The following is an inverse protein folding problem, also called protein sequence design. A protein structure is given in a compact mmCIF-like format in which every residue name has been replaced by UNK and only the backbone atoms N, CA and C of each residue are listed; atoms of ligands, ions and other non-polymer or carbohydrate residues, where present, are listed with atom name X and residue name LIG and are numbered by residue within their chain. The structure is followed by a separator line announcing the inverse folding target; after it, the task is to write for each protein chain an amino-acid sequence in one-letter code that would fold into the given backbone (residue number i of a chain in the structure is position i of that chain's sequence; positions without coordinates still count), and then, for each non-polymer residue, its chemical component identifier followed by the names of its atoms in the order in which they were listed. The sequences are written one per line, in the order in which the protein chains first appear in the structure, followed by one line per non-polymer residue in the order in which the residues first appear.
data_IF_364054875985
#
_entry.id   IF_364054875985
#
_cell.length_a   1.000
_cell.length_b   1.000
_cell.length_c   1.000
_cell.angle_alpha   90.00
_cell.angle_beta   90.00
_cell.angle_gamma   90.00
#
_symmetry.space_group_name_H-M   'P 1'
#
loop_
_entity.id
_entity.type
_entity.pdbx_description
1 polymer ?
#
# COMPACT_ATOMS: atom_id res chain seq x y z
N UNK A 1 5.58 -15.69 12.39
CA UNK A 1 6.06 -16.57 11.02
C UNK A 1 7.38 -15.80 10.76
N UNK A 2 7.70 -14.40 10.12
CA UNK A 2 9.03 -13.84 10.59
C UNK A 2 9.83 -13.70 11.23
N UNK A 3 9.33 -13.71 12.57
CA UNK A 3 10.36 -12.79 13.58
C UNK A 3 10.10 -11.17 13.09
N UNK A 4 11.29 -10.35 13.87
CA UNK A 4 11.62 -9.00 13.37
C UNK A 4 11.96 -9.30 12.16
N UNK A 5 11.68 -8.10 10.99
CA UNK A 5 11.74 -8.48 9.86
C UNK A 5 13.08 -7.42 9.72
N UNK A 6 13.06 -6.05 10.86
CA UNK A 6 14.30 -5.61 10.57
C UNK A 6 15.43 -5.82 10.83
N UNK A 7 15.52 -6.73 11.93
CA UNK A 7 16.73 -7.24 12.70
C UNK A 7 16.91 -8.99 11.36
N UNK A 8 15.86 -9.75 10.86
CA UNK A 8 15.89 -10.64 10.45
C UNK A 8 16.69 -11.91 11.27
N UNK A 9 16.01 -12.11 12.59
CA UNK A 9 15.88 -13.20 14.02
C UNK A 9 16.05 -14.47 12.83
N UNK A 10 15.12 -14.57 11.78
CA UNK A 10 15.03 -16.21 11.17
C UNK A 10 16.02 -16.16 10.24
N UNK A 11 17.24 -15.07 9.89
CA UNK A 11 18.00 -15.35 8.78
C UNK A 11 17.54 -15.74 7.73
N UNK A 12 16.30 -15.07 7.02
CA UNK A 12 16.09 -15.40 5.56
C UNK A 12 17.01 -15.04 4.62
N UNK A 13 17.28 -15.14 3.41
CA UNK A 13 17.70 -14.37 2.30
C UNK A 13 17.34 -12.63 2.31
N UNK A 14 18.44 -11.55 1.93
CA UNK A 14 18.42 -10.62 1.67
C UNK A 14 18.65 -9.94 1.16
N UNK A 15 18.21 -9.40 0.08
CA UNK A 15 18.09 -8.29 -1.41
C UNK A 15 18.16 -6.87 -0.80
N UNK A 16 18.43 -6.40 -1.76
CA UNK A 16 18.34 -4.51 -1.86
C UNK A 16 17.17 -4.57 -2.78
N UNK A 17 16.50 -3.42 -2.72
CA UNK A 17 15.69 -2.81 -3.77
C UNK A 17 15.88 -2.99 -5.05
N UNK A 18 17.02 -2.39 -5.48
CA UNK A 18 17.74 -2.50 -6.69
C UNK A 18 17.71 -4.13 -7.51
N UNK A 19 17.70 -4.85 -6.81
CA UNK A 19 18.09 -6.24 -7.04
C UNK A 19 16.51 -6.86 -7.20
N UNK A 20 15.37 -6.14 -5.83
CA UNK A 20 14.07 -6.57 -6.39
C UNK A 20 13.06 -6.02 -7.90
N UNK A 21 13.32 -4.96 -7.60
CA UNK A 21 12.40 -3.76 -8.14
C UNK A 21 13.24 -2.99 -8.78
N UNK A 22 12.14 -2.37 -9.63
CA UNK A 22 12.56 -1.16 -10.47
C UNK A 22 11.19 -0.29 -10.43
N UNK A 23 11.86 0.93 -9.57
CA UNK A 23 10.81 2.59 -9.10
C UNK A 23 10.36 3.01 -9.98
N UNK A 24 9.55 3.66 -10.21
CA UNK A 24 9.19 4.86 -11.03
C UNK A 24 8.31 5.75 -10.26
N UNK A 25 8.37 7.14 -10.59
CA UNK A 25 7.39 8.15 -10.34
C UNK A 25 6.38 8.28 -10.91
N UNK A 26 5.31 8.14 -10.68
CA UNK A 26 3.93 8.36 -11.53
C UNK A 26 4.16 10.11 -12.05
N UNK A 27 3.11 10.05 -13.28
CA UNK A 27 3.18 11.24 -13.49
C UNK A 27 1.84 12.01 -13.39
N UNK A 28 1.86 13.74 -13.54
CA UNK A 28 1.42 14.16 -13.26
C UNK A 28 -0.44 14.08 -13.97
N UNK A 29 -1.43 13.64 -13.55
CA UNK A 29 -2.75 13.60 -13.99
C UNK A 29 -3.16 15.34 -14.61
N UNK A 30 -3.21 15.71 -15.75
CA UNK A 30 -3.75 16.97 -16.21
C UNK A 30 -5.34 16.68 -16.07
N UNK A 31 -5.83 17.95 -15.99
CA UNK A 31 -7.18 18.37 -15.50
C UNK A 31 -7.50 18.13 -16.36
N UNK A 32 -7.86 17.88 -17.73
CA UNK A 32 -8.73 17.44 -18.75
C UNK A 32 -8.74 15.85 -19.08
N UNK A 33 -7.26 14.69 -18.14
CA UNK A 33 -7.92 13.40 -18.26
C UNK A 33 -9.01 13.14 -16.71
N UNK A 34 -9.09 14.35 -16.20
CA UNK A 34 -9.90 13.63 -14.42
C UNK A 34 -11.07 13.94 -15.04
N UNK A 35 -12.11 12.43 -14.46
CA UNK A 35 -13.24 12.04 -14.78
C UNK A 35 -13.99 11.71 -13.73
N UNK A 36 -15.81 11.64 -13.71
CA UNK A 36 -16.23 10.91 -12.77
C UNK A 36 -16.05 9.61 -12.65
N UNK A 37 -16.21 8.98 -14.34
CA UNK A 37 -16.06 7.54 -14.37
C UNK A 37 -14.84 7.05 -15.35
N UNK A 38 -13.97 6.13 -13.97
CA UNK A 38 -12.70 6.10 -14.86
C UNK A 38 -11.84 5.37 -14.20
N UNK A 39 -10.56 5.39 -14.66
CA UNK A 39 -9.26 4.38 -13.52
C UNK A 39 -9.39 5.09 -12.55
N UNK A 40 -9.15 4.42 -11.27
CA UNK A 40 -8.62 4.92 -9.89
C UNK A 40 -6.80 5.71 -10.35
N UNK A 41 -6.72 7.25 -10.04
CA UNK A 41 -5.75 7.87 -9.56
C UNK A 41 -5.21 7.71 -8.19
N UNK A 42 -4.24 7.37 -8.44
CA UNK A 42 -3.43 7.27 -7.09
C UNK A 42 -2.41 8.50 -7.04
N UNK A 43 -2.22 8.99 -5.36
CA UNK A 43 -1.61 9.89 -4.97
C UNK A 43 -0.57 9.01 -3.54
N UNK A 44 -0.23 10.03 -2.91
CA UNK A 44 0.62 9.80 -1.82
C UNK A 44 -0.27 8.87 -0.80
N UNK A 45 -1.61 9.72 -0.94
CA UNK A 45 -2.74 9.28 0.67
C UNK A 45 -3.75 8.32 0.17
N UNK A 46 -3.97 8.06 -1.44
CA UNK A 46 -4.68 7.14 -1.85
C UNK A 46 -5.36 7.58 -3.21
N UNK A 47 -6.56 7.19 -3.41
CA UNK A 47 -7.19 7.45 -4.84
C UNK A 47 -7.84 8.95 -4.53
N UNK A 48 -7.17 9.77 -4.85
CA UNK A 48 -7.33 11.37 -4.83
C UNK A 48 -8.61 11.55 -5.99
N UNK A 49 -8.75 11.02 -7.58
CA UNK A 49 -9.60 11.28 -8.74
C UNK A 49 -9.63 9.70 -9.49
N UNK A 50 -10.17 10.40 -10.71
CA UNK A 50 -10.58 9.12 -11.38
C UNK A 50 -9.76 9.60 -12.68
N UNK A 51 -9.13 8.87 -13.31
CA UNK A 51 -8.51 9.33 -14.87
C UNK A 51 -9.07 8.34 -16.09
N UNK A 52 -8.85 9.30 -17.54
CA UNK A 52 -9.54 8.61 -18.63
C UNK A 52 -8.79 7.42 -18.85
N UNK A 53 -7.29 8.16 -18.50
CA UNK A 53 -6.51 6.58 -19.11
C UNK A 53 -5.62 6.14 -17.75
N UNK A 54 -5.00 5.24 -17.76
CA UNK A 54 -4.22 4.16 -17.33
C UNK A 54 -2.90 4.23 -17.44
N UNK A 55 -1.35 4.43 -16.45
CA UNK A 55 -0.30 4.34 -16.53
C UNK A 55 0.00 2.89 -15.76
N UNK A 56 -0.48 2.33 -15.33
CA UNK A 56 -0.21 0.79 -14.89
C UNK A 56 -1.28 -0.38 -15.41
N UNK A 57 -1.19 -1.30 -15.31
CA UNK A 57 -2.32 -2.32 -15.81
C UNK A 57 -2.66 -3.34 -14.67
N UNK A 58 -1.23 -3.53 -13.70
CA UNK A 58 -1.17 -4.50 -12.88
C UNK A 58 -1.20 -4.11 -11.53
N UNK A 59 -2.10 -4.62 -10.21
CA UNK A 59 -1.73 -4.33 -9.52
C UNK A 59 -0.14 -4.42 -8.69
N UNK A 60 0.14 -3.10 -8.02
CA UNK A 60 1.23 -3.24 -7.41
C UNK A 60 1.21 -2.23 -6.12
N UNK A 61 2.93 -1.71 -5.56
CA UNK A 61 3.01 -0.83 -4.03
C UNK A 61 3.57 0.02 -5.09
N UNK A 62 2.72 0.87 -3.99
CA UNK A 62 2.46 2.32 -3.96
C UNK A 62 3.35 3.33 -2.54
N UNK A 63 4.09 3.79 -3.42
CA UNK A 63 4.62 4.75 -1.96
C UNK A 63 4.21 6.34 -2.23
N UNK A 64 3.72 7.41 -0.91
CA UNK A 64 3.71 8.29 -0.72
C UNK A 64 4.97 8.78 -1.21
N UNK A 65 5.43 10.11 -2.09
CA UNK A 65 6.59 10.82 -2.48
C UNK A 65 6.27 12.03 -1.78
N UNK A 66 5.57 12.89 -1.41
CA UNK A 66 5.58 14.34 -1.16
C UNK A 66 4.47 14.31 0.06
N UNK A 67 4.63 15.54 0.70
CA UNK A 67 3.94 15.87 2.00
C UNK A 67 3.62 14.97 2.87
N UNK A 68 2.41 15.64 3.79
CA UNK A 68 2.00 14.73 4.84
C UNK A 68 2.15 12.98 4.70
N UNK A 69 1.79 12.25 3.64
CA UNK A 69 1.82 11.16 3.40
C UNK A 69 3.11 10.45 2.92
N UNK A 70 4.30 11.20 2.84
CA UNK A 70 5.65 10.89 2.67
C UNK A 70 6.02 9.84 3.32
N UNK A 71 6.23 8.60 2.55
CA UNK A 71 6.54 7.10 3.43
C UNK A 71 5.33 6.08 3.17
N UNK A 72 3.99 6.93 3.14
CA UNK A 72 3.21 5.82 3.35
C UNK A 72 3.12 4.53 2.00
N UNK A 73 2.88 3.72 2.37
CA UNK A 73 2.62 2.18 1.87
C UNK A 73 1.34 1.56 1.36
N UNK A 74 0.94 1.44 -0.03
CA UNK A 74 -0.09 0.95 -0.14
C UNK A 74 -0.21 -0.26 -1.75
N UNK A 75 -1.20 -0.84 -1.93
CA UNK A 75 -1.71 -1.15 -3.18
C UNK A 75 -2.54 -0.29 -4.20
N UNK A 76 -1.90 -0.80 -5.35
CA UNK A 76 -3.33 -0.58 -6.38
C UNK A 76 -3.89 -1.42 -6.84
N UNK A 77 -5.23 -1.32 -7.11
CA UNK A 77 -6.15 -2.39 -7.55
C UNK A 77 -6.27 -2.57 -9.34
N UNK A 78 -5.15 -3.08 -10.01
CA UNK A 78 -5.63 -3.58 -11.55
C UNK A 78 -4.90 -2.16 -12.20
N UNK A 79 -5.85 -1.58 -13.35
CA UNK A 79 -5.52 -0.75 -14.18
C UNK A 79 -6.00 0.72 -13.70
N UNK A 80 -4.42 1.42 -13.19
CA UNK A 80 -4.82 2.80 -12.51
C UNK A 80 -3.76 3.69 -13.28
N UNK A 81 -4.13 4.95 -13.23
CA UNK A 81 -3.61 5.96 -12.55
C UNK A 81 -2.23 6.36 -11.58
N UNK A 82 -0.84 6.76 -11.52
CA UNK A 82 -0.07 7.05 -10.33
C UNK A 82 0.42 8.64 -10.91
N UNK A 83 -0.23 8.77 -10.04
CA UNK A 83 0.16 10.69 -9.48
C UNK A 83 1.64 10.62 -9.32
N UNK A 84 2.04 11.74 -9.87
CA UNK A 84 3.47 12.29 -9.81
C UNK A 84 3.85 12.93 -8.17
N UNK A 85 2.79 12.41 -7.17
CA UNK A 85 2.94 12.58 -5.96
C UNK A 85 2.78 11.36 -5.18
N UNK A 86 3.73 10.10 -6.17
CA UNK A 86 3.96 9.04 -5.95
C UNK A 86 4.63 8.14 -6.24
N UNK A 87 5.74 7.25 -5.39
CA UNK A 87 6.64 5.93 -6.20
C UNK A 87 6.11 4.84 -6.31
N UNK A 88 5.99 4.46 -7.34
CA UNK A 88 5.56 2.89 -7.57
C UNK A 88 6.68 2.34 -8.32
N UNK A 89 6.42 0.33 -7.89
CA UNK A 89 7.27 -0.29 -8.14
C UNK A 89 6.59 -0.65 -9.84
N UNK A 90 7.50 -0.72 -10.55
CA UNK A 90 7.06 -0.76 -12.35
C UNK A 90 7.38 -1.57 -12.45
N UNK A 91 8.18 -2.62 -12.32
CA UNK A 91 8.74 -3.90 -12.24
C UNK A 91 8.93 -4.40 -11.50
N UNK A 92 8.96 -5.73 -11.17
CA UNK A 92 9.31 -7.04 -10.15
C UNK A 92 10.59 -7.50 -10.78
N UNK A 93 11.56 -7.33 -10.35
CA UNK A 93 12.69 -8.54 -11.44
C UNK A 93 12.62 -9.84 -11.45
N UNK A 94 12.46 -10.12 -10.18
CA UNK A 94 11.90 -11.84 -9.92
C UNK A 94 10.59 -11.70 -9.14
N UNK A 95 10.18 -13.40 -9.16
CA UNK A 95 9.25 -13.75 -8.71
C UNK A 95 9.05 -13.95 -7.11
N UNK A 96 9.88 -13.32 -6.54
CA UNK A 96 10.35 -13.37 -4.67
C UNK A 96 9.36 -12.87 -3.77
N UNK A 97 8.52 -12.48 -4.31
CA UNK A 97 7.46 -11.42 -3.61
C UNK A 97 5.96 -11.89 -3.38
N UNK A 98 5.12 -12.07 -2.76
CA UNK A 98 3.63 -12.11 -2.65
C UNK A 98 3.25 -10.42 -2.52
N UNK A 99 2.34 -9.90 -3.18
CA UNK A 99 1.94 -8.23 -2.89
C UNK A 99 1.57 -8.48 -1.51
N UNK A 100 0.82 -8.99 -1.18
CA UNK A 100 0.02 -9.05 0.88
C UNK A 100 1.58 -8.67 1.41
N UNK A 101 2.05 -9.88 1.66
CA UNK A 101 3.26 -10.02 2.38
C UNK A 101 4.25 -8.71 2.36
N UNK A 102 4.70 -8.29 0.97
CA UNK A 102 5.80 -7.37 0.62
C UNK A 102 5.04 -6.09 1.22
N UNK A 103 3.70 -5.40 0.77
CA UNK A 103 2.99 -4.36 1.21
C UNK A 103 3.32 -4.10 3.29
N UNK A 104 3.15 -5.24 3.44
CA UNK A 104 3.04 -5.12 5.16
C UNK A 104 4.66 -4.94 5.52
N UNK A 105 5.91 -5.68 4.78
CA UNK A 105 6.59 -6.00 5.62
C UNK A 105 7.89 -4.76 4.95
N UNK A 106 6.95 -3.91 3.93
CA UNK A 106 7.32 -2.55 3.20
C UNK A 106 6.86 -1.13 4.30
N UNK A 107 5.38 -1.14 4.55
CA UNK A 107 4.79 -0.41 5.76
C UNK A 107 5.62 -1.28 7.20
N UNK A 108 6.09 -1.94 7.60
CA UNK A 108 6.91 -2.28 8.93
C UNK A 108 8.33 -1.65 8.87
N UNK A 109 8.85 -1.31 7.60
CA UNK A 109 10.18 -0.59 7.36
C UNK A 109 10.25 0.85 7.83
N UNK A 110 8.83 1.38 7.53
CA UNK A 110 8.70 3.24 7.95
C UNK A 110 9.41 3.62 6.64
N UNK A 111 8.91 4.16 5.52
CA UNK A 111 9.65 4.91 4.89
C UNK A 111 9.62 6.32 4.81
N UNK A 112 8.63 6.96 6.04
CA UNK A 112 9.18 7.97 6.43
C UNK A 112 10.14 8.44 6.98
N UNK A 113 11.44 7.83 7.59
CA UNK A 113 12.70 8.01 7.80
C UNK A 113 13.33 8.15 6.50
N UNK A 114 12.88 8.20 5.17
CA UNK A 114 13.60 8.44 4.42
C UNK A 114 13.59 9.79 3.24
N UNK A 115 12.46 10.45 4.48
CA UNK A 115 11.99 11.74 3.70
C UNK A 115 13.55 12.66 4.06
N UNK A 116 13.47 13.61 3.11
CA UNK A 116 13.83 15.02 3.39
C UNK A 116 13.20 16.18 3.79
N UNK A 117 13.45 16.63 5.16
CA UNK A 117 12.50 17.74 5.36
C UNK A 117 13.12 18.95 5.20
N UNK A 118 14.20 19.11 4.43
CA UNK A 118 14.37 20.54 4.12
C UNK A 118 13.51 21.90 3.43
N UNK A 119 12.47 21.34 3.11
CA UNK A 119 11.32 22.27 2.83
C UNK A 119 9.90 20.97 2.83
N UNK A 120 8.98 20.90 1.55
CA UNK A 120 8.16 19.51 1.97
C UNK A 120 8.74 18.79 1.58
N UNK A 121 8.27 17.40 2.70
CA UNK A 121 8.55 16.25 3.15
C UNK A 121 8.90 15.75 1.48
N UNK A 122 9.63 14.62 1.24
CA UNK A 122 10.18 14.30 -0.07
C UNK A 122 11.16 13.24 -0.13
N UNK A 123 10.08 12.19 -0.47
CA UNK A 123 11.35 10.65 -0.78
C UNK A 123 11.57 10.54 -2.30
N UNK A 124 12.94 10.22 -2.65
CA UNK A 124 13.44 9.94 -3.87
C UNK A 124 13.29 8.27 -4.25
N UNK A 125 13.92 8.02 -5.26
CA UNK A 125 13.86 6.61 -5.13
C UNK A 125 15.17 6.01 -4.69
N UNK A 126 16.29 6.27 -5.01
CA UNK A 126 17.67 5.97 -4.39
C UNK A 126 17.70 5.18 -2.99
N UNK A 127 17.05 5.62 -2.24
CA UNK A 127 17.03 5.07 -0.47
C UNK A 127 16.11 4.21 -0.83
N UNK A 128 15.09 3.65 -1.44
CA UNK A 128 14.29 2.75 -1.76
C UNK A 128 14.81 1.37 -2.38
N UNK A 129 16.12 2.19 -3.24
CA UNK A 129 17.02 1.07 -4.24
C UNK A 129 17.81 0.59 -3.39
N UNK A 130 18.35 1.20 -2.07
CA UNK A 130 19.02 0.94 -0.79
C UNK A 130 18.57 -0.20 0.26
N UNK A 131 17.35 0.14 0.33
CA UNK A 131 16.69 -0.47 1.49
C UNK A 131 17.06 -1.71 1.10
N UNK A 132 17.20 -2.38 2.14
CA UNK A 132 17.27 -4.34 2.54
C UNK A 132 16.01 -5.22 2.83
N UNK A 133 15.58 -5.91 1.91
CA UNK A 133 13.90 -6.31 2.02
C UNK A 133 14.66 -8.00 2.55
N UNK A 134 14.40 -8.77 3.50
CA UNK A 134 14.10 -9.82 3.79
C UNK A 134 12.83 -11.16 2.15
N UNK A 135 13.61 -12.27 1.69
CA UNK A 135 13.22 -12.52 1.42
C UNK A 135 12.83 -14.41 1.71
N UNK A 136 11.82 -14.19 2.90
CA UNK A 136 11.45 -15.82 3.09
C UNK A 136 10.63 -16.41 1.61
N UNK A 137 11.01 -17.73 2.03
CA UNK A 137 9.95 -18.84 0.91
C UNK A 137 9.05 -18.21 0.36
N UNK A 138 8.54 -18.17 -0.50
CA UNK A 138 7.47 -18.37 -1.65
C UNK A 138 6.07 -18.54 -0.29
N UNK A 139 6.24 -19.50 -0.46
CA UNK A 139 5.23 -20.70 0.24
C UNK A 139 4.78 -19.92 1.67
N UNK A 140 5.76 -19.44 2.55
CA UNK A 140 5.45 -19.04 3.74
C UNK A 140 5.08 -17.79 3.43
N UNK A 141 5.23 -17.09 2.49
CA UNK A 141 4.78 -15.94 2.03
C UNK A 141 2.80 -15.70 1.84
N UNK A 142 2.68 -16.60 1.05
CA UNK A 142 1.56 -17.04 1.11
C UNK A 142 0.56 -17.43 1.63
N UNK A 143 0.96 -18.17 3.32
CA UNK A 143 0.35 -18.58 3.85
C UNK A 143 0.30 -17.72 4.54
N UNK A 144 0.76 -16.64 4.49
CA UNK A 144 0.86 -15.16 5.80
C UNK A 144 -0.19 -14.77 4.94
N UNK A 145 -0.58 -14.26 3.23
CA UNK A 145 -1.00 -13.71 2.79
C UNK A 145 -2.37 -14.24 2.85
N UNK A 146 -2.91 -15.38 2.83
CA UNK A 146 -4.06 -16.17 3.27
C UNK A 146 -4.61 -15.84 4.80
N UNK A 147 -3.12 -15.57 5.50
CA UNK A 147 -4.04 -15.47 7.16
C UNK A 147 -4.50 -14.03 7.09
N UNK A 148 -3.49 -13.47 6.14
CA UNK A 148 -3.96 -11.88 6.48
C UNK A 148 -5.16 -11.66 5.87
N UNK A 149 -5.96 -12.65 4.76
CA UNK A 149 -7.23 -12.41 3.59
C UNK A 149 -8.51 -12.92 4.98
N UNK A 150 -7.63 -13.96 5.77
CA UNK A 150 -8.54 -14.25 6.53
C UNK A 150 -8.89 -13.42 8.34
N UNK A 151 -7.52 -12.35 8.64
CA UNK A 151 -7.95 -11.21 9.44
C UNK A 151 -8.58 -10.37 8.83
N UNK A 152 -8.76 -10.12 7.25
CA UNK A 152 -9.67 -8.85 6.81
C UNK A 152 -10.97 -9.36 6.77
N UNK A 153 -10.85 -10.43 6.24
CA UNK A 153 -13.14 -10.97 6.48
C UNK A 153 -13.27 -11.06 7.80
N UNK A 154 -12.54 -11.23 8.53
CA UNK A 154 -13.36 -11.34 10.04
C UNK A 154 -13.54 -9.92 10.53
N UNK A 155 -12.62 -9.26 10.48
CA UNK A 155 -12.59 -7.51 10.60
C UNK A 155 -14.11 -7.45 10.17
N UNK A 156 -14.34 -7.14 8.54
CA UNK A 156 -15.64 -7.25 8.13
C UNK A 156 -16.68 -7.38 8.67
N UNK A 157 -16.83 -8.64 9.23
CA UNK A 157 -17.91 -9.21 9.92
C UNK A 157 -18.60 -8.90 11.24
N UNK A 158 -17.42 -8.54 12.12
CA UNK A 158 -17.56 -7.43 13.20
C UNK A 158 -17.69 -6.28 13.02
N UNK A 159 -17.15 -5.86 12.14
CA UNK A 159 -17.88 -4.38 11.79
C UNK A 159 -19.42 -4.37 11.39
N UNK A 160 -20.12 -5.51 10.04
CA UNK A 160 -21.01 -5.23 9.79
C UNK A 160 -21.77 -5.54 11.52
N UNK A 161 -21.58 -6.45 12.39
CA UNK A 161 -22.17 -6.45 13.40
C UNK A 161 -22.70 -5.72 14.40
N UNK A 162 -21.40 -4.97 14.64
CA UNK A 162 -21.16 -3.75 15.24
C UNK A 162 -22.10 -2.51 15.05
N UNK A 163 -22.47 -2.32 13.59
CA UNK A 163 -23.14 -1.31 12.99
C UNK A 163 -24.58 -1.74 13.05
N UNK A 164 -25.15 -3.11 13.31
CA UNK A 164 -26.08 -3.85 13.19
C UNK A 164 -26.90 -3.20 14.84
N UNK A 165 -25.55 -3.93 16.14
CA UNK A 165 -25.97 -3.64 17.24
C UNK A 165 -26.17 -1.69 17.28
N UNK A 166 -25.45 -0.81 16.98
CA UNK A 166 -25.51 0.20 16.94
C UNK A 166 -27.37 0.95 16.50
N UNK A 167 -27.62 0.27 15.07
CA UNK A 167 -28.83 0.45 14.86
C UNK A 167 -29.82 0.11 15.72
N UNK A 168 -29.98 -0.98 16.18
CA UNK A 168 -30.80 -1.78 16.83
C UNK A 168 -30.94 -0.84 18.39
N UNK A 169 -29.60 -0.17 19.13
CA UNK A 169 -29.70 0.61 19.99
C UNK A 169 -30.31 1.78 19.89
N UNK A 170 -30.48 2.29 18.67
CA UNK A 170 -31.02 3.38 18.04
C UNK A 170 -32.30 3.52 18.61
N UNK A 171 -32.61 2.06 17.44
CA UNK A 171 -34.11 1.92 17.34
C UNK A 171 -34.93 1.74 19.16
N UNK A 172 -34.29 1.15 19.81
CA UNK A 172 -34.56 1.29 21.76
C UNK A 172 -34.82 2.44 21.92
N UNK A 173 -33.87 2.80 21.69
CA UNK A 173 -33.33 4.44 22.58
C UNK A 173 -35.23 5.06 22.03
N UNK A 174 -35.29 5.40 20.76
CA UNK A 174 -36.61 5.79 20.19
C UNK A 174 -37.56 5.27 20.73
N UNK A 175 -37.65 4.28 21.30
CA UNK A 175 -38.85 3.42 21.34
C UNK A 175 -39.43 3.89 22.84
N UNK A 176 -38.23 3.82 23.55
CA UNK A 176 -38.40 3.96 25.15
C UNK A 176 -38.04 5.36 25.98
N UNK A 177 -37.83 6.50 24.85
CA UNK A 177 -37.14 7.96 25.30
C UNK A 177 -37.88 8.54 24.22
N UNK A 178 -38.06 8.32 22.90
CA UNK A 178 -38.87 9.22 22.29
C UNK A 178 -40.70 9.46 22.32
#
# INVERSE_FOLDING_TARGET
MFGDPLNNDKMFAVKTGQQCFKFSSGKLLDKNDRVFEGYPAYGGNGIAWKSRNYLIDNPTIIIGRVGAYCGNVRTSHGKAWISDNAIYIKEFKNLDFNLVFLLELMKVIDFSRFADFSGQPKITQKPLEKQKYIVPPLDLQNDFADFVAQVDKSQLAIQKSLDELETLKKSLMQEYFG
#
